data_IF_301848123415
#
_entry.id   IF_301848123415
#
_cell.length_a   1.000
_cell.length_b   1.000
_cell.length_c   1.000
_cell.angle_alpha   90.00
_cell.angle_beta   90.00
_cell.angle_gamma   90.00
#
_symmetry.space_group_name_H-M   'P 1'
#
loop_
_entity.id
_entity.type
_entity.pdbx_description
1 polymer ?
#
# COMPACT_ATOMS: atom_id res chain seq x y z
N UNK A 1 -12.67 12.52 -89.48
CA UNK A 1 -11.25 12.17 -89.73
C UNK A 1 -10.56 12.63 -88.99
N UNK A 2 -9.70 11.49 -88.67
CA UNK A 2 -8.10 11.66 -88.03
C UNK A 2 -7.59 12.39 -86.75
N UNK A 3 -7.33 11.33 -85.93
CA UNK A 3 -6.37 11.24 -85.13
C UNK A 3 -5.26 12.02 -85.29
N UNK A 4 -4.83 11.92 -84.05
CA UNK A 4 -3.23 11.67 -83.61
C UNK A 4 -3.10 12.11 -82.26
N UNK A 5 -2.37 10.59 -81.80
CA UNK A 5 -2.00 11.09 -80.49
C UNK A 5 -0.59 11.37 -80.33
N UNK A 6 -0.56 11.58 -78.59
CA UNK A 6 0.55 12.74 -77.96
C UNK A 6 1.06 11.42 -76.95
N UNK A 7 2.11 11.06 -76.99
CA UNK A 7 2.54 10.15 -75.43
C UNK A 7 2.72 11.39 -74.83
N UNK A 8 1.74 11.10 -73.28
CA UNK A 8 2.30 11.63 -71.77
C UNK A 8 3.28 11.05 -71.54
N UNK A 9 4.64 11.34 -71.21
CA UNK A 9 6.17 10.88 -70.40
C UNK A 9 5.20 11.54 -69.39
N UNK A 10 5.13 10.09 -68.14
CA UNK A 10 4.99 10.39 -66.94
C UNK A 10 6.22 10.53 -66.51
N UNK A 11 6.78 11.96 -65.69
CA UNK A 11 7.70 12.14 -64.78
C UNK A 11 7.17 11.23 -63.21
N UNK A 12 7.56 10.29 -62.75
CA UNK A 12 8.05 9.76 -61.92
C UNK A 12 8.26 10.66 -60.90
N UNK A 13 7.32 11.59 -60.10
CA UNK A 13 8.13 11.85 -59.19
C UNK A 13 8.01 10.98 -57.52
N UNK A 14 9.64 11.58 -57.60
CA UNK A 14 10.35 10.79 -56.21
C UNK A 14 9.05 11.27 -55.13
N UNK A 15 8.74 10.77 -54.00
CA UNK A 15 8.18 11.20 -53.27
C UNK A 15 9.65 11.26 -52.08
N UNK A 16 9.66 12.72 -51.06
CA UNK A 16 10.72 12.15 -50.28
C UNK A 16 10.29 11.55 -49.22
N UNK A 17 10.91 10.45 -48.94
CA UNK A 17 10.70 9.35 -47.64
C UNK A 17 10.88 10.42 -46.69
N UNK A 18 9.32 10.34 -46.00
CA UNK A 18 9.02 10.89 -44.80
C UNK A 18 10.10 10.43 -43.70
N UNK A 19 11.11 10.79 -43.02
CA UNK A 19 11.93 10.55 -42.09
C UNK A 19 10.86 10.66 -40.94
N UNK A 20 11.02 9.20 -40.15
CA UNK A 20 9.82 8.94 -39.05
C UNK A 20 11.22 10.05 -37.94
N UNK A 21 10.23 11.14 -38.00
CA UNK A 21 10.79 12.33 -36.77
C UNK A 21 10.50 11.50 -35.59
N UNK A 22 11.14 10.71 -34.84
CA UNK A 22 11.18 10.38 -33.20
C UNK A 22 10.90 11.62 -33.14
N UNK A 23 9.72 12.13 -32.54
CA UNK A 23 9.83 13.12 -31.29
C UNK A 23 11.03 13.05 -30.00
N UNK A 24 11.47 13.59 -29.88
CA UNK A 24 12.05 13.29 -29.12
C UNK A 24 11.29 14.12 -27.79
N UNK A 25 10.34 13.66 -27.61
CA UNK A 25 9.18 14.42 -26.42
C UNK A 25 9.64 13.54 -25.71
N UNK A 26 9.93 14.90 -24.31
CA UNK A 26 10.89 14.19 -23.57
C UNK A 26 9.21 13.29 -22.82
N UNK A 27 9.09 12.14 -22.18
CA UNK A 27 8.49 11.71 -21.71
C UNK A 27 8.47 11.92 -19.61
N UNK A 28 7.42 12.34 -19.02
CA UNK A 28 6.16 12.83 -19.03
C UNK A 28 6.08 14.22 -19.59
N UNK A 29 4.51 14.37 -20.77
CA UNK A 29 4.13 15.55 -20.63
C UNK A 29 2.97 16.18 -20.44
N UNK A 30 2.56 15.14 -19.52
CA UNK A 30 0.85 15.41 -19.20
C UNK A 30 0.75 14.89 -17.23
N UNK A 31 -0.17 14.98 -16.78
CA UNK A 31 -0.33 14.75 -15.37
C UNK A 31 -0.28 13.26 -15.28
N UNK A 32 0.42 12.66 -14.03
CA UNK A 32 0.51 11.32 -14.05
C UNK A 32 -1.15 11.19 -12.73
N UNK A 33 -0.95 10.30 -12.92
CA UNK A 33 -2.20 9.56 -12.01
C UNK A 33 -1.60 8.36 -10.94
N UNK A 34 -2.11 8.19 -9.59
CA UNK A 34 -1.80 7.38 -8.88
C UNK A 34 -3.03 7.06 -8.31
N UNK A 35 -3.31 5.58 -8.18
CA UNK A 35 -4.32 5.01 -7.57
C UNK A 35 -4.20 4.13 -6.42
N UNK A 36 -4.58 4.75 -5.56
CA UNK A 36 -4.38 4.51 -4.19
C UNK A 36 -5.76 3.67 -3.54
N UNK A 37 -5.52 2.23 -3.06
CA UNK A 37 -6.71 1.24 -3.01
C UNK A 37 -7.49 1.94 -1.37
N UNK A 38 -6.50 2.52 -1.06
CA UNK A 38 -7.02 2.97 0.79
C UNK A 38 -7.75 4.47 0.97
N UNK A 39 -8.22 4.62 2.11
CA UNK A 39 -9.43 5.96 2.30
C UNK A 39 -7.78 7.42 2.43
N UNK A 40 -8.41 7.82 2.56
CA UNK A 40 -7.95 9.30 2.47
C UNK A 40 -7.01 9.61 4.56
N UNK A 41 -6.00 10.15 4.20
CA UNK A 41 -5.10 9.79 5.22
C UNK A 41 -4.97 8.72 6.26
N UNK A 42 -4.95 7.84 5.44
CA UNK A 42 -3.86 6.23 5.99
C UNK A 42 -2.90 6.69 5.55
N UNK A 43 -1.97 5.49 6.64
CA UNK A 43 -0.10 5.59 5.97
C UNK A 43 0.05 5.62 4.67
N UNK A 44 -0.69 4.84 3.97
CA UNK A 44 -0.07 4.43 2.23
C UNK A 44 -0.47 5.68 1.58
N UNK A 45 -1.63 6.95 2.04
CA UNK A 45 -2.00 7.61 1.43
C UNK A 45 -1.52 8.80 1.64
N UNK A 46 -0.79 8.92 2.78
CA UNK A 46 -0.02 10.22 3.42
C UNK A 46 1.43 9.89 2.67
N UNK A 47 1.87 9.44 2.62
CA UNK A 47 3.26 9.15 1.85
C UNK A 47 3.32 9.09 0.49
N UNK A 48 1.81 8.68 -0.06
CA UNK A 48 1.56 8.84 -1.71
C UNK A 48 2.03 10.12 -1.88
N UNK A 49 0.87 11.17 -1.07
CA UNK A 49 0.49 12.08 -1.29
C UNK A 49 2.13 13.36 -1.34
N UNK A 50 2.43 13.24 -0.34
CA UNK A 50 3.72 13.61 0.13
C UNK A 50 5.00 13.36 -1.07
N UNK A 51 5.15 12.08 -1.73
CA UNK A 51 6.17 11.66 -2.46
C UNK A 51 5.40 12.35 -3.94
N UNK A 52 4.28 12.33 -4.18
CA UNK A 52 3.52 12.70 -5.43
C UNK A 52 4.11 14.65 -5.33
N UNK A 53 4.04 15.11 -4.02
CA UNK A 53 4.61 17.10 -4.01
C UNK A 53 5.41 17.47 -4.71
N UNK A 54 6.64 16.16 -4.90
CA UNK A 54 7.64 16.40 -5.36
C UNK A 54 7.87 16.27 -7.04
N UNK A 55 6.61 16.04 -7.46
CA UNK A 55 6.02 15.40 -9.00
C UNK A 55 7.17 16.82 -10.27
N UNK A 56 6.22 17.90 -9.88
CA UNK A 56 6.78 19.48 -10.39
C UNK A 56 8.38 19.36 -10.55
N UNK A 57 9.12 19.63 -9.21
CA UNK A 57 10.58 19.27 -9.63
C UNK A 57 11.50 18.55 -10.08
N UNK A 58 10.90 17.01 -10.12
CA UNK A 58 11.70 16.00 -10.70
C UNK A 58 11.24 15.52 -12.16
N UNK A 59 9.69 15.96 -12.31
CA UNK A 59 9.69 15.34 -13.26
C UNK A 59 9.06 16.41 -14.64
N UNK A 60 8.62 17.44 -13.99
CA UNK A 60 7.95 18.72 -14.58
C UNK A 60 6.50 18.99 -15.08
N UNK A 61 5.80 17.62 -14.23
CA UNK A 61 3.81 17.45 -14.40
C UNK A 61 3.74 17.24 -12.89
N UNK A 62 2.50 17.48 -13.01
CA UNK A 62 1.45 17.10 -11.53
C UNK A 62 1.47 15.49 -11.45
N UNK A 63 1.71 15.07 -10.22
CA UNK A 63 1.06 13.98 -9.82
C UNK A 63 -0.07 13.84 -8.96
N UNK A 64 -1.27 13.16 -9.14
CA UNK A 64 -2.69 13.33 -8.88
C UNK A 64 -2.69 12.11 -8.02
N UNK A 65 -3.26 11.98 -6.54
CA UNK A 65 -3.47 10.73 -6.19
C UNK A 65 -5.13 10.40 -5.57
N UNK A 66 -5.94 9.65 -6.72
CA UNK A 66 -6.92 9.26 -6.74
C UNK A 66 -7.09 7.76 -5.64
N UNK A 67 -7.94 8.22 -4.65
CA UNK A 67 -8.34 7.12 -3.68
C UNK A 67 -9.66 6.15 -4.40
N UNK A 68 -9.57 5.32 -4.87
CA UNK A 68 -10.54 3.75 -5.53
C UNK A 68 -10.28 2.82 -4.26
N UNK A 69 -11.20 3.35 -3.12
CA UNK A 69 -11.20 2.15 -1.67
C UNK A 69 -12.22 1.21 -2.60
N UNK A 70 -12.30 0.10 -1.14
CA UNK A 70 -12.82 -1.20 -1.25
C UNK A 70 -13.13 -2.29 -1.99
N UNK A 71 -13.49 -3.53 -1.21
CA UNK A 71 -12.88 -4.93 -1.74
C UNK A 71 -11.64 -5.43 -1.33
N UNK A 72 -11.24 -4.85 0.15
CA UNK A 72 -9.43 -5.09 0.38
C UNK A 72 -8.50 -4.63 -0.87
N UNK A 73 -8.70 -3.69 -1.06
CA UNK A 73 -7.89 -3.02 -2.29
C UNK A 73 -8.34 -3.67 -4.12
N UNK A 74 -9.02 -4.69 -4.04
CA UNK A 74 -9.25 -5.03 -5.43
C UNK A 74 -10.27 -4.36 -6.13
N UNK A 75 -10.74 -3.41 -5.66
CA UNK A 75 -11.59 -2.18 -6.41
C UNK A 75 -10.59 -0.94 -7.46
N UNK A 76 -9.62 -0.49 -6.39
CA UNK A 76 -8.71 0.25 -7.21
C UNK A 76 -7.67 -0.73 -8.02
N UNK A 77 -7.36 -1.80 -7.67
CA UNK A 77 -6.31 -2.50 -8.52
C UNK A 77 -7.04 -3.05 -10.24
N UNK A 78 -8.40 -3.38 -10.27
CA UNK A 78 -9.43 -3.46 -11.09
C UNK A 78 -9.26 -2.06 -11.80
N UNK A 79 -9.75 -0.73 -11.57
CA UNK A 79 -9.82 0.22 -12.22
C UNK A 79 -8.15 0.51 -12.31
N UNK A 80 -7.26 0.27 -12.05
CA UNK A 80 -5.21 0.54 -12.35
C UNK A 80 -5.60 -0.45 -13.45
N UNK A 81 -6.24 -1.47 -13.38
CA UNK A 81 -5.40 -2.58 -14.71
C UNK A 81 -6.59 -2.32 -15.89
N UNK A 82 -7.49 -1.03 -15.66
CA UNK A 82 -8.23 -0.86 -17.00
C UNK A 82 -7.78 0.09 -17.70
N UNK A 83 -6.49 1.01 -16.88
CA UNK A 83 -6.51 2.33 -17.04
C UNK A 83 -4.92 1.62 -18.16
N UNK A 84 -4.97 3.12 -19.32
CA UNK A 84 -4.32 2.52 -20.16
C UNK A 84 -2.78 2.58 -19.29
N UNK A 85 -1.91 1.50 -20.95
CA UNK A 85 -0.22 1.00 -20.03
C UNK A 85 0.75 1.78 -20.59
N UNK A 86 -0.15 3.17 -20.80
CA UNK A 86 1.41 4.57 -20.76
C UNK A 86 1.99 4.98 -20.29
N UNK A 87 1.65 4.20 -19.28
CA UNK A 87 2.94 4.51 -17.72
C UNK A 87 2.41 5.90 -17.31
N UNK A 88 1.67 6.54 -17.53
CA UNK A 88 0.70 7.79 -16.48
C UNK A 88 -0.29 7.38 -15.79
N UNK A 89 -0.45 5.98 -15.49
CA UNK A 89 -1.08 5.55 -14.25
C UNK A 89 -0.41 4.46 -13.06
N UNK A 90 -0.21 5.13 -12.21
CA UNK A 90 0.77 4.54 -11.33
C UNK A 90 -0.12 3.34 -10.19
N UNK A 91 0.20 2.34 -9.78
CA UNK A 91 -0.47 1.88 -8.13
C UNK A 91 0.34 1.78 -7.36
N UNK A 92 -0.57 2.42 -5.99
CA UNK A 92 0.15 2.13 -4.95
C UNK A 92 -0.29 0.95 -4.38
N UNK A 93 0.59 -0.20 -4.25
CA UNK A 93 0.41 -1.75 -4.23
C UNK A 93 0.66 -2.22 -2.82
N UNK A 94 -0.28 -3.04 -2.56
CA UNK A 94 0.93 -3.89 -1.33
C UNK A 94 0.74 -5.31 -1.69
N UNK A 95 1.73 -6.26 -0.59
CA UNK A 95 1.74 -7.87 -0.86
C UNK A 95 0.83 -8.20 -0.85
N UNK A 96 -0.57 -7.91 0.36
CA UNK A 96 -1.76 -8.94 0.40
C UNK A 96 -2.69 -9.17 -0.82
N UNK A 97 -2.57 -7.86 -1.98
CA UNK A 97 -3.30 -8.07 -2.98
C UNK A 97 -2.94 -9.50 -3.72
N UNK A 98 -1.87 -9.60 -3.61
CA UNK A 98 -1.46 -11.19 -4.58
C UNK A 98 -0.89 -12.65 -3.14
N UNK A 99 -0.84 -11.90 -2.42
CA UNK A 99 -0.35 -13.15 -1.17
C UNK A 99 -1.78 -13.71 -0.21
N UNK A 100 -2.57 -13.09 -0.35
CA UNK A 100 -3.62 -13.06 0.94
C UNK A 100 -4.61 -12.94 0.16
N UNK A 101 -5.19 -11.59 -0.75
CA UNK A 101 -6.78 -11.59 -1.13
C UNK A 101 -7.26 -12.33 -1.98
N UNK A 102 -6.33 -13.45 -2.97
CA UNK A 102 -6.79 -14.03 -3.44
C UNK A 102 -7.49 -15.81 -2.72
N UNK A 103 -7.23 -15.73 -1.93
CA UNK A 103 -7.41 -17.06 -0.52
C UNK A 103 -8.88 -16.90 0.04
N UNK A 104 -9.22 -15.70 -0.15
CA UNK A 104 -10.79 -15.06 0.35
C UNK A 104 -11.88 -14.16 -0.34
N UNK A 105 -11.11 -13.97 -1.89
CA UNK A 105 -12.06 -12.76 -2.56
C UNK A 105 -11.76 -13.38 -4.23
N UNK A 106 -12.70 -13.70 -5.13
CA UNK A 106 -12.03 -14.06 -6.44
C UNK A 106 -11.72 -12.61 -7.41
N UNK A 107 -10.62 -13.29 -7.60
CA UNK A 107 -9.67 -12.43 -8.43
C UNK A 107 -9.27 -12.74 -10.18
N UNK A 108 -9.63 -11.98 -10.78
CA UNK A 108 -8.99 -11.88 -12.43
C UNK A 108 -7.56 -11.13 -12.38
N UNK A 109 -6.64 -11.27 -11.38
CA UNK A 109 -5.34 -10.49 -11.52
C UNK A 109 -4.63 -11.28 -11.00
N UNK A 110 -2.78 -11.30 -11.57
CA UNK A 110 -1.79 -11.95 -11.13
C UNK A 110 -0.34 -10.93 -10.65
N UNK A 111 0.34 -11.32 -10.04
CA UNK A 111 1.17 -10.33 -9.80
C UNK A 111 2.33 -10.38 -11.23
N UNK A 112 2.06 -11.10 -12.22
CA UNK A 112 2.46 -11.06 -13.56
C UNK A 112 1.68 -9.83 -14.47
N UNK A 113 0.60 -9.37 -14.28
CA UNK A 113 -0.15 -8.10 -14.51
C UNK A 113 0.29 -6.84 -14.46
N UNK A 114 1.83 -6.84 -13.25
CA UNK A 114 1.91 -5.64 -12.99
C UNK A 114 3.49 -5.86 -13.02
N UNK A 115 4.05 -4.14 -13.06
CA UNK A 115 5.69 -4.97 -12.40
C UNK A 115 6.24 -3.57 -11.26
N UNK A 116 6.59 -3.98 -10.14
CA UNK A 116 6.99 -3.48 -8.94
C UNK A 116 8.18 -2.59 -9.12
N UNK A 117 7.40 -1.11 -9.27
CA UNK A 117 8.87 -0.46 -9.22
C UNK A 117 9.52 0.02 -8.29
N UNK A 118 9.44 0.30 -7.23
CA UNK A 118 10.18 0.34 -5.56
C UNK A 118 9.17 0.20 -4.58
N UNK A 119 9.71 -0.60 -3.69
CA UNK A 119 9.31 -0.09 -2.08
C UNK A 119 8.96 1.53 -1.51
N UNK A 120 8.21 1.42 -1.04
CA UNK A 120 7.43 2.83 0.02
C UNK A 120 8.29 2.83 1.20
N UNK A 121 7.67 1.75 1.78
CA UNK A 121 7.49 1.53 3.30
C UNK A 121 7.46 -0.21 3.85
N UNK A 122 7.92 -0.85 4.46
CA UNK A 122 7.50 -1.88 5.58
C UNK A 122 6.26 -1.19 6.38
N UNK A 123 5.04 -1.78 6.59
CA UNK A 123 4.12 -1.61 7.06
C UNK A 123 3.88 -2.22 8.55
N UNK A 124 4.07 -1.56 9.91
CA UNK A 124 4.40 -1.79 11.31
C UNK A 124 2.86 -2.29 11.66
N UNK A 125 1.87 -2.93 11.76
CA UNK A 125 1.06 -3.34 12.61
C UNK A 125 1.21 -3.16 14.00
N UNK A 126 0.24 -2.28 15.21
CA UNK A 126 0.32 -2.49 16.12
C UNK A 126 -1.06 -2.30 16.52
N UNK A 127 -1.53 -3.72 17.64
CA UNK A 127 -2.52 -3.86 18.46
C UNK A 127 -3.01 -2.91 19.47
N UNK A 128 -3.87 -1.58 19.35
CA UNK A 128 -4.22 -0.38 20.22
C UNK A 128 -5.47 -0.67 21.23
N UNK A 129 -5.55 0.03 22.12
CA UNK A 129 -6.38 -0.03 23.08
C UNK A 129 -6.77 1.50 23.30
N UNK A 130 -8.13 1.90 23.48
CA UNK A 130 -8.42 2.98 24.37
C UNK A 130 -7.49 3.32 25.51
N UNK A 131 -6.83 4.09 26.05
CA UNK A 131 -6.17 4.24 27.52
C UNK A 131 -7.38 4.47 28.78
N UNK A 132 -8.45 5.00 28.42
CA UNK A 132 -10.02 5.12 29.60
C UNK A 132 -10.22 3.81 29.52
N UNK A 133 -10.19 2.27 28.84
CA UNK A 133 -10.48 1.02 28.49
C UNK A 133 -9.40 0.30 30.26
N UNK A 134 -8.68 1.12 30.15
CA UNK A 134 -7.50 0.35 31.95
C UNK A 134 -7.00 -0.91 30.97
N UNK A 135 -7.28 -1.14 29.65
CA UNK A 135 -6.30 -2.57 28.57
C UNK A 135 -5.05 -1.68 28.42
N UNK A 136 -3.97 -2.03 28.91
CA UNK A 136 -2.57 -1.56 28.99
C UNK A 136 -1.79 -2.60 28.01
N UNK A 137 -1.78 -3.75 27.90
CA UNK A 137 -1.30 -4.87 27.83
C UNK A 137 -1.61 -5.83 27.43
N UNK A 138 -1.28 -7.19 26.93
CA UNK A 138 -2.25 -8.40 25.68
C UNK A 138 -2.83 -9.12 27.04
N UNK A 139 -2.02 -8.99 28.18
CA UNK A 139 -2.75 -10.02 29.28
C UNK A 139 -3.95 -9.21 29.60
N UNK A 140 -4.25 -7.97 29.96
CA UNK A 140 -5.38 -7.41 30.15
C UNK A 140 -6.47 -7.35 29.47
N UNK A 141 -5.84 -7.40 27.93
CA UNK A 141 -7.09 -7.56 26.96
C UNK A 141 -7.28 -9.39 26.95
N UNK A 142 -6.95 -10.05 27.19
CA UNK A 142 -7.14 -11.67 27.52
C UNK A 142 -8.22 -11.52 28.67
N UNK A 143 -7.76 -10.73 29.64
CA UNK A 143 -8.21 -10.80 31.26
C UNK A 143 -9.94 -10.24 30.94
N UNK A 144 -9.98 -9.55 29.72
CA UNK A 144 -11.29 -8.87 29.72
C UNK A 144 -11.95 -9.58 28.55
N UNK A 145 -11.58 -10.44 28.17
CA UNK A 145 -12.15 -11.13 26.72
C UNK A 145 -13.02 -12.54 27.96
N UNK A 146 -11.98 -13.16 28.74
CA UNK A 146 -12.21 -13.99 29.97
C UNK A 146 -13.46 -13.61 31.06
N UNK A 147 -13.41 -12.05 31.01
CA UNK A 147 -14.64 -11.68 31.91
C UNK A 147 -15.95 -11.58 30.97
N UNK A 148 -16.18 -12.54 29.62
CA UNK A 148 -17.27 -12.67 28.98
C UNK A 148 -17.25 -11.59 27.96
N UNK A 149 -16.80 -11.30 27.66
CA UNK A 149 -16.75 -9.91 26.88
C UNK A 149 -16.09 -9.96 25.30
N UNK A 150 -16.98 -10.18 24.41
CA UNK A 150 -16.93 -10.20 22.57
C UNK A 150 -16.48 -9.11 22.58
N UNK A 151 -15.08 -9.36 22.03
CA UNK A 151 -13.84 -8.36 21.72
C UNK A 151 -14.33 -7.68 20.47
N UNK A 152 -14.59 -6.28 20.50
CA UNK A 152 -14.81 -5.69 18.73
C UNK A 152 -13.61 -4.72 18.59
N UNK A 153 -13.27 -5.41 17.53
CA UNK A 153 -12.08 -4.81 16.40
C UNK A 153 -12.01 -4.22 15.30
N UNK A 154 -11.81 -3.11 14.95
CA UNK A 154 -11.43 -1.98 14.04
C UNK A 154 -10.61 -2.73 13.00
N UNK A 155 -11.14 -2.78 11.61
CA UNK A 155 -9.61 -3.17 10.66
C UNK A 155 -9.61 -2.01 9.42
N UNK A 156 -8.89 -2.16 8.78
CA UNK A 156 -8.34 -1.60 7.42
C UNK A 156 -9.10 -3.12 6.24
N UNK A 157 -9.69 -2.77 6.04
CA UNK A 157 -10.42 -3.84 5.08
C UNK A 157 -11.19 -4.65 5.73
N UNK A 158 -11.84 -5.70 5.16
CA UNK A 158 -11.99 -7.36 5.60
C UNK A 158 -11.59 -8.65 4.87
N UNK A 159 -12.06 -9.27 5.12
CA UNK A 159 -11.71 -10.99 4.67
C UNK A 159 -10.71 -10.48 3.75
N UNK A 160 -9.22 -11.26 3.50
CA UNK A 160 -8.18 -10.54 2.01
C UNK A 160 -7.27 -9.40 2.28
N UNK A 161 -7.48 -9.14 3.61
CA UNK A 161 -6.30 -7.98 3.87
C UNK A 161 -5.50 -8.32 5.09
N UNK A 162 -4.61 -7.67 5.20
CA UNK A 162 -3.42 -8.04 6.29
C UNK A 162 -3.65 -7.76 7.66
N UNK A 163 -4.79 -6.38 7.69
CA UNK A 163 -5.08 -5.88 9.48
C UNK A 163 -5.78 -6.81 9.75
N UNK A 164 -6.54 -7.31 8.92
CA UNK A 164 -8.04 -8.22 9.17
C UNK A 164 -7.10 -9.82 9.33
N UNK A 165 -6.52 -9.94 8.45
CA UNK A 165 -6.39 -11.73 8.92
C UNK A 165 -5.02 -11.58 10.10
N UNK A 166 -4.01 -10.56 10.11
CA UNK A 166 -2.84 -10.38 11.62
C UNK A 166 -4.11 -10.50 12.99
N UNK A 167 -4.67 -9.44 13.12
CA UNK A 167 -5.78 -9.67 14.03
C UNK A 167 -6.51 -10.85 14.57
N UNK A 168 -7.64 -11.15 13.50
CA UNK A 168 -8.12 -12.17 13.35
C UNK A 168 -7.50 -13.48 13.68
N UNK A 169 -6.40 -13.62 13.54
CA UNK A 169 -5.23 -14.95 13.80
C UNK A 169 -4.93 -14.67 15.34
N UNK A 170 -4.37 -13.41 15.30
CA UNK A 170 -4.18 -12.95 16.87
C UNK A 170 -4.97 -13.78 17.78
N UNK A 171 -6.51 -13.29 17.57
CA UNK A 171 -7.54 -13.13 18.81
C UNK A 171 -7.91 -15.08 18.41
N UNK A 172 -7.98 -15.64 17.79
CA UNK A 172 -7.94 -16.92 17.49
C UNK A 172 -6.85 -17.43 17.91
N UNK A 173 -5.61 -17.42 18.00
CA UNK A 173 -4.72 -17.75 18.44
C UNK A 173 -4.34 -17.88 20.28
N UNK A 174 -5.21 -16.45 20.52
CA UNK A 174 -5.61 -16.13 21.77
C UNK A 174 -6.94 -16.96 22.36
N UNK A 175 -7.76 -17.29 21.59
CA UNK A 175 -9.01 -18.04 22.05
C UNK A 175 -9.90 -16.96 22.66
N UNK A 176 -9.71 -15.92 22.07
CA UNK A 176 -10.85 -14.91 22.24
C UNK A 176 -11.96 -14.20 21.31
N UNK A 177 -12.84 -14.66 22.10
CA UNK A 177 -14.41 -14.31 21.64
C UNK A 177 -14.31 -12.59 20.91
N UNK A 178 -14.37 -12.73 19.40
CA UNK A 178 -13.99 -11.07 19.22
C UNK A 178 -15.47 -10.93 17.51
N UNK A 179 -15.67 -9.81 17.64
CA UNK A 179 -16.05 -9.39 16.28
C UNK A 179 -15.46 -8.32 15.46
N UNK A 180 -15.40 -8.67 14.09
CA UNK A 180 -14.92 -7.77 13.28
C UNK A 180 -15.40 -6.39 13.05
N UNK A 181 -15.12 -5.20 12.98
CA UNK A 181 -15.58 -4.18 11.86
C UNK A 181 -14.38 -3.54 10.83
N UNK A 182 -14.97 -4.08 9.78
CA UNK A 182 -13.74 -3.03 8.97
C UNK A 182 -14.53 -1.91 8.29
N UNK A 183 -13.09 -1.25 8.03
CA UNK A 183 -13.49 0.34 8.16
C UNK A 183 -12.54 0.16 6.28
N UNK A 184 -12.61 1.43 5.61
CA UNK A 184 -11.81 1.42 4.24
C UNK A 184 -10.52 2.36 4.74
N UNK A 185 -10.28 2.63 5.56
CA UNK A 185 -8.96 2.85 6.16
C UNK A 185 -8.23 2.94 7.29
N UNK A 186 -7.16 2.84 7.67
CA UNK A 186 -6.75 2.54 8.72
C UNK A 186 -6.68 4.16 10.20
N UNK A 187 -6.79 5.01 9.47
CA UNK A 187 -7.42 6.76 10.20
C UNK A 187 -8.82 6.40 10.36
N UNK A 188 -9.62 6.09 9.68
CA UNK A 188 -11.13 5.79 10.27
C UNK A 188 -11.28 4.20 11.02
N UNK A 189 -10.21 3.43 11.17
CA UNK A 189 -10.34 2.37 12.16
C UNK A 189 -9.90 3.00 13.91
N UNK A 190 -8.61 4.02 13.87
CA UNK A 190 -8.36 4.56 14.80
C UNK A 190 -9.77 5.38 15.38
N UNK A 191 -10.10 6.22 14.58
CA UNK A 191 -11.19 7.39 14.65
C UNK A 191 -12.37 6.19 15.42
N UNK A 192 -12.75 5.03 14.90
CA UNK A 192 -13.73 4.74 15.84
C UNK A 192 -13.27 4.10 16.92
N UNK A 193 -11.87 3.62 17.51
CA UNK A 193 -11.42 3.06 18.63
C UNK A 193 -11.32 4.53 19.49
N UNK A 194 -10.76 5.38 19.30
CA UNK A 194 -10.99 6.77 19.67
C UNK A 194 -11.94 7.39 20.20
N UNK A 195 -12.89 6.89 19.13
CA UNK A 195 -14.45 7.32 19.98
C UNK A 195 -15.40 6.20 20.58
N UNK A 196 -14.70 5.12 21.06
CA UNK A 196 -15.38 4.15 21.98
C UNK A 196 -16.65 3.40 20.79
N UNK A 197 -16.37 3.25 20.02
CA UNK A 197 -16.84 2.28 18.77
C UNK A 197 -16.87 0.97 18.97
N UNK A 198 -15.20 0.49 19.23
CA UNK A 198 -14.61 -0.93 18.93
C UNK A 198 -13.92 -0.55 20.24
N UNK A 199 -13.79 -2.24 20.81
CA UNK A 199 -12.58 -1.94 22.14
C UNK A 199 -11.03 -2.21 21.43
N UNK A 200 -10.91 -2.82 20.64
CA UNK A 200 -9.56 -2.54 19.95
C UNK A 200 -9.30 -1.84 18.61
N UNK A 201 -8.21 -1.61 18.10
CA UNK A 201 -8.15 -1.47 16.63
C UNK A 201 -6.26 -1.93 16.29
N UNK A 202 -6.17 -2.10 15.08
CA UNK A 202 -5.02 -2.44 14.37
C UNK A 202 -4.87 -1.18 13.64
N UNK A 203 -3.44 -0.58 13.20
CA UNK A 203 -3.24 0.69 12.78
C UNK A 203 -1.22 0.85 12.44
N UNK A 204 -1.29 1.31 12.23
CA UNK A 204 0.32 2.10 11.95
C UNK A 204 0.78 3.47 12.03
N UNK A 205 1.89 3.41 12.88
CA UNK A 205 2.49 4.88 13.37
C UNK A 205 1.53 5.88 12.94
N UNK A 206 1.50 6.10 11.77
CA UNK A 206 0.88 7.37 11.13
C UNK A 206 -0.30 7.29 11.44
N UNK A 207 -1.34 7.12 11.91
CA UNK A 207 -2.68 6.57 12.61
C UNK A 207 -2.58 6.49 13.75
N UNK A 208 -1.67 6.23 14.54
CA UNK A 208 -2.23 6.33 15.60
C UNK A 208 -1.06 7.15 17.06
N UNK A 209 0.01 7.08 16.44
CA UNK A 209 1.42 7.92 16.71
C UNK A 209 0.86 9.08 17.81
N UNK A 210 0.15 10.25 17.46
CA UNK A 210 -0.29 11.14 18.33
C UNK A 210 -0.95 10.59 19.41
N UNK A 211 -1.98 10.13 19.09
CA UNK A 211 -3.21 9.65 20.43
C UNK A 211 -2.36 8.79 21.50
N UNK A 212 -0.91 8.21 20.79
CA UNK A 212 -0.20 7.50 21.97
C UNK A 212 0.36 8.45 23.14
N UNK A 213 0.98 9.26 22.28
CA UNK A 213 1.68 10.02 22.57
C UNK A 213 0.58 11.58 23.63
N UNK A 214 -0.52 11.34 23.58
CA UNK A 214 -0.90 12.38 24.18
C UNK A 214 -1.86 11.56 25.44
N UNK A 215 -1.26 10.12 25.14
CA UNK A 215 -1.89 9.16 26.19
C UNK A 215 -3.48 8.98 25.82
N UNK A 216 -3.97 9.17 24.85
CA UNK A 216 -5.49 8.53 24.53
C UNK A 216 -5.67 6.91 24.46
N UNK A 217 -3.95 6.47 23.70
CA UNK A 217 -4.17 5.51 23.46
C UNK A 217 -3.62 4.28 24.09
N UNK A 218 -3.17 3.17 24.29
CA UNK A 218 -2.04 1.82 24.41
C UNK A 218 -1.64 1.45 23.25
N UNK A 219 -0.36 1.20 23.21
CA UNK A 219 -0.16 0.05 22.57
C UNK A 219 0.16 -1.49 23.29
N UNK A 220 -0.21 -2.26 22.81
CA UNK A 220 -0.43 -3.43 23.10
C UNK A 220 0.99 -4.44 23.21
N UNK A 221 1.13 -4.03 21.16
CA UNK A 221 1.91 -5.12 20.91
C UNK A 221 2.30 -5.35 19.11
N UNK A 222 3.25 -5.50 18.62
CA UNK A 222 3.44 -5.49 17.34
C UNK A 222 3.57 -7.15 16.72
N UNK A 223 3.35 -6.96 15.31
CA UNK A 223 3.92 -7.88 14.66
C UNK A 223 5.05 -8.31 14.04
N UNK A 224 5.68 -7.41 14.15
CA UNK A 224 7.32 -7.16 13.78
C UNK A 224 8.03 -7.85 14.85
N UNK A 225 8.88 -8.87 14.46
CA UNK A 225 9.57 -9.80 15.14
C UNK A 225 10.47 -9.34 16.01
N UNK A 226 11.04 -7.82 15.98
CA UNK A 226 11.96 -7.36 16.60
C UNK A 226 11.97 -6.74 17.68
N UNK A 227 10.32 -6.23 17.98
CA UNK A 227 9.48 -4.98 18.33
C UNK A 227 9.29 -3.85 17.29
N UNK A 228 8.94 -2.49 17.77
CA UNK A 228 8.97 -1.37 16.78
C UNK A 228 9.49 -0.59 18.26
N UNK A 229 10.40 0.38 17.73
CA UNK A 229 11.05 1.87 17.68
C UNK A 229 9.62 3.31 17.54
N UNK A 230 9.06 3.86 17.94
CA UNK A 230 8.38 4.93 17.80
C UNK A 230 8.73 5.98 18.03
N UNK A 231 9.05 6.70 17.32
CA UNK A 231 9.47 7.87 17.93
C UNK A 231 8.71 9.01 18.81
N UNK A 232 9.42 8.97 20.08
CA UNK A 232 8.25 9.75 21.26
C UNK A 232 7.04 8.71 21.75
N UNK A 233 7.06 7.45 21.52
CA UNK A 233 6.64 6.79 22.33
C UNK A 233 7.71 5.14 22.93
N UNK A 234 8.59 5.00 22.27
CA UNK A 234 9.59 4.22 22.96
C UNK A 234 9.31 2.84 22.33
N UNK A 235 9.58 1.87 22.64
CA UNK A 235 9.32 0.37 22.66
C UNK A 235 8.29 -0.08 22.80
N UNK A 236 7.74 -0.55 21.37
CA UNK A 236 6.41 -1.70 21.56
C UNK A 236 6.91 -2.85 21.46
N UNK A 237 6.69 -3.94 22.30
CA UNK A 237 7.26 -5.46 22.03
C UNK A 237 6.39 -6.20 20.82
N UNK A 238 7.09 -6.81 21.11
CA UNK A 238 6.62 -7.82 19.97
C UNK A 238 5.81 -8.87 20.54
N UNK A 239 4.97 -9.71 19.65
CA UNK A 239 4.10 -10.65 20.22
C UNK A 239 4.63 -11.78 20.91
N UNK A 240 6.09 -12.14 19.71
CA UNK A 240 6.55 -13.47 19.39
C UNK A 240 7.75 -12.92 21.43
N UNK A 241 7.97 -11.96 21.40
CA UNK A 241 8.38 -11.48 22.47
C UNK A 241 7.72 -12.21 23.94
N UNK A 242 6.01 -11.73 23.46
CA UNK A 242 5.71 -11.45 25.03
C UNK A 242 4.64 -13.19 24.48
N UNK A 243 5.68 -13.86 24.26
CA UNK A 243 5.35 -15.66 23.98
C UNK A 243 4.19 -16.09 22.91
N UNK A 244 3.66 -15.17 22.06
CA UNK A 244 2.59 -15.23 21.16
C UNK A 244 3.42 -15.57 19.29
N UNK A 245 3.39 -16.62 18.83
CA UNK A 245 4.03 -17.00 18.11
C UNK A 245 3.43 -16.79 17.14
N UNK A 246 3.17 -15.00 16.49
CA UNK A 246 2.14 -14.71 15.49
C UNK A 246 3.40 -13.42 14.85
N UNK A 247 3.60 -13.29 13.46
CA UNK A 247 4.80 -12.24 13.20
C UNK A 247 4.07 -12.23 11.66
N UNK A 248 4.37 -10.67 11.58
CA UNK A 248 4.30 -10.58 10.16
C UNK A 248 4.57 -8.75 10.15
N UNK A 249 5.32 -9.01 8.61
CA UNK A 249 6.00 -7.54 7.81
C UNK A 249 5.07 -7.26 6.92
N UNK A 250 4.22 -6.40 6.67
CA UNK A 250 3.95 -5.69 5.49
C UNK A 250 4.67 -4.64 4.67
N UNK A 251 4.18 -4.53 3.39
CA UNK A 251 4.98 -3.62 2.65
C UNK A 251 4.35 -2.97 1.94
N UNK A 252 4.41 -1.44 1.48
CA UNK A 252 3.57 -0.82 0.12
C UNK A 252 4.67 -0.37 -0.51
N UNK A 253 4.49 -0.63 -1.89
CA UNK A 253 5.60 -0.62 -3.35
C UNK A 253 4.31 0.94 -4.50
N UNK A 254 5.28 0.92 -4.99
CA UNK A 254 4.58 1.90 -6.83
C UNK A 254 4.68 0.47 -7.76
N UNK A 255 3.88 0.22 -8.38
CA UNK A 255 3.35 -0.22 -9.28
C UNK A 255 3.15 -0.16 -10.59
N UNK A 256 3.62 -0.20 -12.05
CA UNK A 256 2.94 -0.04 -13.35
C UNK A 256 2.40 -1.04 -13.91
N UNK A 257 1.32 -1.42 -15.05
CA UNK A 257 1.40 -2.46 -15.53
C UNK A 257 2.32 -2.66 -16.35
N UNK A 258 2.62 -4.41 -16.30
CA UNK A 258 3.76 -4.89 -16.74
C UNK A 258 4.40 -4.99 -18.07
N UNK A 259 3.40 -4.52 -18.93
CA UNK A 259 2.97 -3.94 -20.55
C UNK A 259 3.87 -2.17 -20.77
N UNK A 260 4.16 -1.57 -19.55
CA UNK A 260 4.47 -0.40 -19.80
C UNK A 260 6.16 -0.17 -20.04
N UNK A 261 6.88 0.73 -20.82
CA UNK A 261 7.79 0.00 -21.51
C UNK A 261 8.99 0.29 -20.42
N UNK A 262 10.10 0.04 -20.60
CA UNK A 262 11.04 -0.33 -19.18
C UNK A 262 11.76 1.33 -19.09
N UNK A 263 11.58 2.25 -20.05
CA UNK A 263 12.55 3.27 -19.90
C UNK A 263 12.16 4.22 -19.07
N UNK A 264 10.38 4.20 -18.98
CA UNK A 264 9.40 5.05 -18.33
C UNK A 264 9.44 3.98 -16.96
N UNK A 265 9.26 3.19 -16.66
CA UNK A 265 9.47 2.27 -15.62
C UNK A 265 10.76 3.03 -14.39
N UNK A 266 11.94 2.91 -15.86
CA UNK A 266 13.06 3.75 -14.30
C UNK A 266 12.76 4.86 -14.55
N UNK A 267 12.17 5.90 -15.40
CA UNK A 267 12.23 7.29 -15.05
C UNK A 267 11.70 7.83 -14.06
N UNK A 268 10.12 6.59 -13.88
CA UNK A 268 9.32 6.44 -12.18
C UNK A 268 9.82 6.13 -11.23
N UNK A 269 10.97 4.92 -11.37
CA UNK A 269 11.52 4.69 -10.28
C UNK A 269 12.88 5.83 -10.12
N UNK A 270 13.27 6.43 -11.05
CA UNK A 270 14.55 7.49 -10.70
C UNK A 270 13.84 8.94 -9.69
N UNK A 271 12.38 9.24 -9.97
CA UNK A 271 11.82 10.00 -9.42
C UNK A 271 11.45 9.72 -8.07
N UNK A 272 11.07 8.41 -7.85
CA UNK A 272 10.86 8.19 -6.14
C UNK A 272 12.65 8.02 -5.59
N UNK A 273 13.21 7.69 -6.14
CA UNK A 273 14.33 7.71 -5.71
C UNK A 273 15.20 8.83 -4.90
N UNK A 274 14.84 10.23 -6.19
CA UNK A 274 15.29 11.31 -5.93
C UNK A 274 14.46 12.35 -4.71
N UNK A 275 13.31 11.47 -4.45
CA UNK A 275 12.47 12.06 -3.20
C UNK A 275 13.21 11.73 -1.74
N UNK A 276 12.87 10.70 -2.24
CA UNK A 276 13.58 9.73 -0.95
C UNK A 276 14.94 10.06 -0.43
N UNK A 277 16.09 10.87 -1.69
CA UNK A 277 17.34 11.58 -1.07
C UNK A 277 17.02 13.14 -0.47
N UNK A 278 15.68 13.71 -0.40
CA UNK A 278 15.16 15.10 -0.42
C UNK A 278 15.46 15.04 1.42
N UNK A 279 16.09 15.79 2.16
CA UNK A 279 15.91 15.99 3.47
C UNK A 279 14.88 16.21 4.15
N UNK A 280 13.91 16.86 3.22
CA UNK A 280 12.51 17.64 4.18
C UNK A 280 11.60 15.85 4.13
N UNK A 281 11.86 15.24 2.91
CA UNK A 281 10.85 13.82 2.83
C UNK A 281 11.70 12.78 4.09
N UNK A 282 13.42 13.12 4.09
CA UNK A 282 13.16 11.85 5.04
C UNK A 282 12.78 12.30 6.59
N UNK A 283 12.85 13.74 6.80
CA UNK A 283 12.30 14.30 8.08
C UNK A 283 11.24 13.67 8.45
N UNK A 284 10.08 13.46 7.25
CA UNK A 284 8.81 13.88 7.03
C UNK A 284 8.54 12.57 7.30
N UNK A 285 8.92 11.16 7.12
CA UNK A 285 9.25 9.76 7.08
C UNK A 285 9.56 9.96 8.44
N UNK A 286 10.50 9.99 9.25
CA UNK A 286 10.86 10.60 10.56
C UNK A 286 9.66 10.87 11.70
N UNK A 287 9.45 12.46 11.37
CA UNK A 287 7.88 12.46 12.20
C UNK A 287 7.00 11.75 12.15
N UNK A 288 6.47 10.69 10.98
CA UNK A 288 5.59 9.74 11.16
C UNK A 288 6.04 8.44 11.64
N UNK A 289 7.13 8.35 12.43
CA UNK A 289 7.22 7.25 12.99
C UNK A 289 7.69 6.06 11.81
N UNK A 290 8.37 6.53 10.57
CA UNK A 290 8.26 5.50 9.28
C UNK A 290 9.88 6.13 8.48
N UNK A 291 10.05 4.55 7.95
CA UNK A 291 11.53 4.96 7.04
C UNK A 291 11.23 4.31 5.97
N UNK A 292 11.88 5.46 4.67
CA UNK A 292 11.48 4.97 3.03
C UNK A 292 12.37 3.03 3.30
N UNK A 293 11.62 2.46 2.36
CA UNK A 293 11.78 0.90 1.62
C UNK A 293 12.50 1.10 0.24
N UNK A 294 13.51 1.30 -0.24
CA UNK A 294 13.92 1.56 -1.25
C UNK A 294 14.25 0.23 -2.01
N UNK A 295 13.24 -0.93 -1.85
CA UNK A 295 13.43 -2.49 -2.47
C UNK A 295 13.31 -1.99 -4.04
N UNK A 296 13.78 -2.67 -4.42
CA UNK A 296 14.16 -3.04 -6.26
C UNK A 296 12.59 -4.26 -6.28
N UNK A 297 12.20 -4.03 -7.58
CA UNK A 297 11.17 -4.91 -8.35
C UNK A 297 11.66 -6.64 -7.67
N UNK A 298 12.88 -7.38 -7.68
CA UNK A 298 13.12 -8.11 -7.45
C UNK A 298 13.07 -8.85 -5.93
N UNK A 299 13.40 -7.60 -5.08
CA UNK A 299 13.30 -7.98 -3.38
C UNK A 299 11.92 -7.58 -3.56
N UNK A 300 10.96 -6.90 -3.73
CA UNK A 300 9.51 -6.83 -3.58
C UNK A 300 8.39 -8.05 -4.39
N UNK A 301 9.25 -8.36 -5.28
CA UNK A 301 8.78 -10.03 -5.43
C UNK A 301 8.96 -11.21 -5.01
N UNK A 302 10.59 -11.03 -4.23
CA UNK A 302 10.61 -11.63 -3.37
C UNK A 302 10.16 -11.71 -2.05
N UNK A 303 9.27 -10.54 -1.80
CA UNK A 303 9.00 -10.35 -0.31
C UNK A 303 7.73 -10.62 -0.31
N UNK A 304 7.19 -10.53 -1.63
CA UNK A 304 5.34 -11.11 -1.86
C UNK A 304 5.13 -12.79 -1.99
N UNK A 305 6.52 -13.35 -2.53
CA UNK A 305 7.28 -15.14 -2.29
C UNK A 305 6.64 -15.63 -0.67
N UNK A 306 7.29 -14.67 -0.11
CA UNK A 306 7.86 -14.88 1.23
C UNK A 306 6.25 -14.95 1.47
N UNK A 307 5.72 -13.53 1.34
CA UNK A 307 4.31 -13.15 2.70
C UNK A 307 3.34 -14.59 2.00
N UNK A 308 3.34 -14.73 0.95
CA UNK A 308 2.54 -15.81 0.51
C UNK A 308 2.95 -17.15 1.44
N UNK A 309 3.79 -17.80 1.27
CA UNK A 309 4.17 -18.52 2.39
C UNK A 309 3.77 -18.34 3.81
N UNK A 310 4.13 -17.42 4.22
CA UNK A 310 3.71 -17.02 5.93
C UNK A 310 2.50 -16.83 6.09
N UNK A 311 1.54 -16.17 5.28
CA UNK A 311 -0.11 -16.20 5.42
C UNK A 311 -0.67 -17.88 5.49
N UNK A 312 -0.08 -18.47 4.60
CA UNK A 312 -0.69 -19.79 4.59
C UNK A 312 -0.91 -20.51 6.23
N UNK A 313 -0.09 -19.87 6.97
CA UNK A 313 -0.11 -20.56 8.25
C UNK A 313 -1.42 -19.97 9.40
N UNK A 314 -1.85 -18.46 8.29
CA UNK A 314 -3.44 -17.82 9.46
C UNK A 314 -4.26 -18.18 8.35
N UNK A 315 -4.31 -18.47 7.72
CA UNK A 315 -5.44 -18.42 6.66
C UNK A 315 -6.58 -18.96 7.11
N UNK A 316 -6.26 -20.50 7.58
CA UNK A 316 -6.40 -21.32 8.08
C UNK A 316 -7.68 -21.04 9.71
N UNK A 317 -6.79 -19.83 10.17
CA UNK A 317 -7.48 -19.69 11.54
C UNK A 317 -8.46 -18.53 11.28
N UNK A 318 -8.84 -17.39 10.33
CA UNK A 318 -9.27 -17.11 9.99
C UNK A 318 -10.88 -17.27 9.39
N UNK A 319 -10.46 -18.23 8.16
CA UNK A 319 -11.72 -19.26 7.38
C UNK A 319 -12.64 -19.69 8.77
#
# INVERSE_FOLDING_TARGET
VRSRGLGDVYKRQSQPSGGSSSSDAKWPEKEIKIIQPWSLGGGPDVITRQIASYSDKFLGVPMIVENHTGGSGTIGMNDFLEAADDGYTLFCCNGPLFSLTPSFISVDYTIEDITPLVGIRITEFVILTQASSGITDIQGLIDYANSGHTVKYATTGGPGNDSFTMISALFATLGIASEAVPYDGGQEAINALVGGHVDVAIGSPPTYRDYVINGELNCLGTFIPEGLDVEGIGHIPSFKDQGIDIEFTGMDYFAVRSTVDAEKQEILRDFVLKVYAEPDFQKFMADMGMAAWEADSSEILGMVASQTEAMAKYIPLVQ
#
